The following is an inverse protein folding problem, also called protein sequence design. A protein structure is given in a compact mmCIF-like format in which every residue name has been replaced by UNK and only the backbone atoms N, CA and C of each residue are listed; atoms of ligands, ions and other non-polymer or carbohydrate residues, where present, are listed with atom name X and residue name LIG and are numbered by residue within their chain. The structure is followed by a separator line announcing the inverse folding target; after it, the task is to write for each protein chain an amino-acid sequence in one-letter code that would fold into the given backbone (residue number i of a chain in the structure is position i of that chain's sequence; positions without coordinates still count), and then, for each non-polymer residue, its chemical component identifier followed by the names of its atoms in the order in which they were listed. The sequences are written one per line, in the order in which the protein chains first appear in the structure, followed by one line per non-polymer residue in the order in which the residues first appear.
data_IF_333618397666
#
_entry.id   IF_333618397666
#
_cell.length_a   1.000
_cell.length_b   1.000
_cell.length_c   1.000
_cell.angle_alpha   90.00
_cell.angle_beta   90.00
_cell.angle_gamma   90.00
#
_symmetry.space_group_name_H-M   'P 1'
#
loop_
_entity.id
_entity.type
_entity.pdbx_description
1 polymer ?
#
# COMPACT_ATOMS: atom_id res chain seq x y z
N UNK A 1 14.58 11.59 -2.55
CA UNK A 1 13.82 10.98 -1.73
C UNK A 1 12.89 10.76 -2.16
N UNK A 2 12.09 12.08 -2.74
CA UNK A 2 10.79 11.34 -2.85
C UNK A 2 10.46 10.58 -4.47
N UNK A 3 11.36 10.70 -5.46
CA UNK A 3 11.47 9.30 -6.17
C UNK A 3 11.65 8.19 -5.58
N UNK A 4 12.29 8.53 -5.09
CA UNK A 4 13.00 6.51 -4.26
C UNK A 4 11.85 6.21 -3.82
N UNK A 5 10.77 6.79 -3.01
CA UNK A 5 9.82 6.20 -2.07
C UNK A 5 8.94 5.89 -3.20
N UNK A 6 8.53 6.46 -4.06
CA UNK A 6 7.66 6.34 -5.31
C UNK A 6 8.38 5.13 -5.98
N UNK A 7 9.34 5.04 -6.25
CA UNK A 7 9.94 3.41 -7.08
C UNK A 7 9.47 2.57 -5.73
N UNK A 8 10.28 2.81 -4.71
CA UNK A 8 10.03 1.65 -3.78
C UNK A 8 8.78 1.22 -3.62
N UNK A 9 7.33 2.00 -3.26
CA UNK A 9 5.94 2.28 -3.51
C UNK A 9 5.73 1.13 -4.55
N UNK A 10 5.92 1.20 -6.38
CA UNK A 10 5.61 0.64 -7.09
C UNK A 10 5.58 -0.17 -6.92
N UNK A 11 7.21 -0.84 -6.66
CA UNK A 11 7.77 -2.15 -6.76
C UNK A 11 6.95 -3.25 -6.02
N UNK A 12 6.72 -2.45 -4.31
CA UNK A 12 6.13 -3.50 -3.51
C UNK A 12 4.81 -3.22 -3.69
N UNK A 13 3.90 -2.83 -4.12
CA UNK A 13 2.34 -2.59 -4.62
C UNK A 13 2.83 -3.53 -5.33
N UNK A 14 3.31 -3.66 -6.54
CA UNK A 14 3.22 -4.51 -7.45
C UNK A 14 3.27 -5.57 -7.14
N UNK A 15 4.67 -6.21 -6.64
CA UNK A 15 4.54 -7.39 -6.08
C UNK A 15 3.58 -7.89 -5.00
N UNK A 16 3.31 -7.15 -4.29
CA UNK A 16 2.08 -7.40 -3.22
C UNK A 16 0.81 -8.35 -4.17
N UNK A 17 0.45 -7.06 -5.21
CA UNK A 17 -0.29 -7.26 -5.86
C UNK A 17 -0.35 -8.28 -7.14
N UNK A 18 0.82 -8.78 -8.27
CA UNK A 18 1.23 -10.07 -8.48
C UNK A 18 0.86 -11.44 -7.51
N UNK A 19 1.13 -11.36 -6.62
CA UNK A 19 1.33 -12.04 -5.14
C UNK A 19 -0.17 -12.86 -4.82
N UNK A 20 -1.01 -11.82 -5.06
CA UNK A 20 -2.26 -11.72 -4.37
C UNK A 20 -3.11 -12.55 -5.98
N UNK A 21 -2.82 -11.89 -6.86
CA UNK A 21 -3.67 -12.72 -8.15
C UNK A 21 -3.17 -13.97 -8.27
N UNK A 22 -1.57 -14.18 -8.19
CA UNK A 22 -1.25 -15.75 -8.16
C UNK A 22 -2.07 -16.59 -7.57
N UNK A 23 -2.53 -16.01 -6.24
CA UNK A 23 -2.89 -16.82 -5.01
C UNK A 23 -4.23 -17.35 -5.43
N UNK A 24 -4.69 -15.81 -5.78
CA UNK A 24 -6.72 -15.85 -6.33
C UNK A 24 -6.65 -17.18 -7.52
N UNK A 25 -5.87 -17.23 -8.19
CA UNK A 25 -6.32 -17.71 -9.27
C UNK A 25 -5.46 -19.30 -9.16
N UNK A 26 -4.34 -19.43 -8.61
CA UNK A 26 -3.11 -20.92 -8.40
C UNK A 26 -4.09 -21.57 -7.40
N UNK A 27 -4.40 -21.09 -6.18
CA UNK A 27 -4.33 -21.38 -4.53
C UNK A 27 -5.48 -21.03 -3.61
N UNK A 28 -6.23 -20.52 -4.37
CA UNK A 28 -7.22 -20.44 -2.99
C UNK A 28 -7.53 -21.35 -2.16
N UNK A 29 -7.96 -22.55 -2.73
CA UNK A 29 -7.77 -23.92 -2.04
C UNK A 29 -6.83 -24.28 -1.32
N UNK A 30 -5.39 -24.29 -1.97
CA UNK A 30 -4.13 -24.28 -0.73
C UNK A 30 -4.45 -23.67 -0.14
N UNK A 31 -4.38 -22.28 0.09
CA UNK A 31 -4.52 -21.46 0.91
C UNK A 31 -5.76 -21.23 2.18
N UNK A 32 -7.04 -22.00 1.56
CA UNK A 32 -8.03 -22.41 2.59
C UNK A 32 -7.62 -24.12 3.66
N UNK A 33 -6.76 -24.67 2.98
CA UNK A 33 -6.50 -25.93 3.65
C UNK A 33 -5.32 -25.45 5.13
N UNK A 34 -4.87 -24.51 4.38
CA UNK A 34 -4.06 -24.12 5.80
C UNK A 34 -4.27 -23.29 6.96
N UNK A 35 -5.22 -22.57 6.60
CA UNK A 35 -6.11 -21.44 7.55
C UNK A 35 -6.99 -22.36 8.24
N UNK A 36 -7.19 -21.68 9.37
CA UNK A 36 -8.17 -22.24 10.64
C UNK A 36 -9.70 -22.13 9.89
N UNK A 37 -10.53 -23.11 10.44
CA UNK A 37 -11.91 -23.23 9.80
C UNK A 37 -12.18 -21.70 10.00
N UNK A 38 -12.36 -20.99 8.38
CA UNK A 38 -12.84 -19.71 8.12
C UNK A 38 -14.49 -20.22 7.63
N UNK A 39 -14.91 -19.31 8.08
CA UNK A 39 -16.42 -19.31 7.37
C UNK A 39 -16.78 -18.38 5.87
N UNK A 40 -15.56 -18.76 5.46
CA UNK A 40 -15.70 -18.44 4.07
C UNK A 40 -15.49 -19.90 2.78
N UNK A 41 -15.94 -19.89 1.81
CA UNK A 41 -15.65 -20.77 0.97
C UNK A 41 -14.50 -20.34 -0.26
N UNK A 42 -13.95 -20.87 -1.12
CA UNK A 42 -12.98 -20.45 -1.63
C UNK A 42 -13.02 -19.94 -2.93
N UNK A 43 -14.68 -19.76 -3.53
CA UNK A 43 -14.77 -18.54 -4.87
C UNK A 43 -14.99 -17.16 -3.90
N UNK A 44 -15.40 -17.21 -2.69
CA UNK A 44 -15.27 -15.61 -2.23
C UNK A 44 -13.93 -15.47 -1.44
N UNK A 45 -13.10 -15.94 -1.10
CA UNK A 45 -11.78 -16.14 -1.08
C UNK A 45 -10.93 -15.48 -2.03
N UNK A 46 -10.90 -16.21 -2.94
CA UNK A 46 -10.45 -15.86 -4.53
C UNK A 46 -11.27 -14.68 -5.03
N UNK A 47 -12.53 -14.61 -5.12
CA UNK A 47 -12.88 -13.27 -5.27
C UNK A 47 -12.23 -12.24 -4.50
N UNK A 48 -12.17 -12.11 -3.05
CA UNK A 48 -11.50 -10.93 -2.50
C UNK A 48 -10.20 -10.36 -2.46
N UNK A 49 -9.57 -11.90 -3.04
CA UNK A 49 -7.93 -11.79 -3.38
C UNK A 49 -7.87 -11.15 -4.91
N UNK A 50 -9.10 -11.14 -5.63
CA UNK A 50 -8.51 -10.70 -7.04
C UNK A 50 -9.02 -9.01 -6.57
N UNK A 51 -10.27 -8.60 -6.22
CA UNK A 51 -10.44 -7.31 -5.82
C UNK A 51 -9.50 -6.54 -5.19
N UNK A 52 -8.42 -7.41 -4.12
CA UNK A 52 -7.43 -6.60 -3.92
C UNK A 52 -5.85 -6.48 -4.41
N UNK A 53 -6.25 -7.79 -5.00
CA UNK A 53 -4.79 -7.72 -6.12
C UNK A 53 -4.70 -6.43 -7.13
N UNK A 54 -5.98 -6.48 -7.58
CA UNK A 54 -6.38 -5.05 -8.44
C UNK A 54 -5.99 -4.09 -8.18
N UNK A 55 -7.06 -3.29 -7.23
CA UNK A 55 -6.46 -2.47 -6.08
C UNK A 55 -4.84 -2.21 -6.09
N UNK A 56 -4.25 -2.80 -5.42
CA UNK A 56 -2.49 -3.09 -5.45
C UNK A 56 -2.69 -3.25 -6.49
N UNK A 57 -2.23 -3.77 -7.83
CA UNK A 57 -1.73 -3.31 -9.49
C UNK A 57 -2.44 -1.66 -9.22
N UNK A 58 -3.24 -1.39 -9.06
CA UNK A 58 -3.96 0.32 -9.94
C UNK A 58 -3.23 0.84 -8.76
N UNK A 59 -3.05 0.84 -7.64
CA UNK A 59 -2.01 1.44 -6.64
C UNK A 59 -0.43 1.91 -7.25
N UNK A 60 0.03 0.78 -7.66
CA UNK A 60 1.36 0.22 -8.48
C UNK A 60 1.72 1.43 -9.70
N UNK A 61 0.96 0.77 -10.27
CA UNK A 61 0.62 1.99 -11.68
C UNK A 61 0.41 3.46 -11.37
N UNK A 62 -0.54 3.57 -10.55
CA UNK A 62 -0.35 5.18 -10.07
C UNK A 62 0.98 5.34 -9.98
N UNK A 63 1.82 4.91 -8.86
CA UNK A 63 3.31 5.22 -8.82
C UNK A 63 3.89 5.71 -9.92
N UNK A 64 3.84 4.66 -10.73
CA UNK A 64 4.51 4.60 -12.48
C UNK A 64 4.33 6.04 -12.78
N UNK A 65 2.83 6.40 -13.07
CA UNK A 65 2.92 7.59 -13.69
C UNK A 65 2.83 8.84 -13.08
N UNK A 66 2.82 8.72 -11.66
CA UNK A 66 3.33 9.62 -11.02
C UNK A 66 5.01 9.48 -10.82
N UNK A 67 5.54 8.97 -10.89
CA UNK A 67 7.07 9.25 -11.23
C UNK A 67 7.57 9.72 -12.88
N UNK A 68 6.74 9.00 -13.55
CA UNK A 68 6.73 9.84 -15.40
C UNK A 68 6.89 11.43 -15.10
N UNK A 69 5.42 11.95 -13.98
CA UNK A 69 5.25 12.83 -14.83
C UNK A 69 6.22 13.71 -13.51
N UNK A 70 6.33 13.65 -12.24
CA UNK A 70 7.37 13.70 -11.27
C UNK A 70 8.71 14.48 -12.46
N UNK A 71 9.51 13.33 -12.99
CA UNK A 71 10.44 13.35 -14.16
C UNK A 71 10.56 14.58 -15.07
N UNK A 72 9.25 14.41 -15.55
CA UNK A 72 9.13 15.80 -16.25
C UNK A 72 9.01 17.16 -15.55
N UNK A 73 9.25 17.15 -14.66
CA UNK A 73 8.99 18.43 -13.83
C UNK A 73 7.44 19.45 -13.38
N UNK A 74 6.22 17.71 -13.65
CA UNK A 74 5.23 18.59 -14.19
C UNK A 74 4.01 18.48 -12.77
N UNK A 75 3.44 20.03 -12.67
CA UNK A 75 2.81 20.60 -12.16
C UNK A 75 1.33 19.52 -11.28
N UNK A 76 0.67 19.00 -12.16
CA UNK A 76 0.21 18.09 -11.63
C UNK A 76 0.44 16.96 -11.30
N UNK A 77 1.60 16.30 -11.48
CA UNK A 77 2.01 15.43 -11.19
C UNK A 77 2.36 15.71 -9.14
N UNK A 78 2.67 16.65 -9.08
CA UNK A 78 3.39 17.20 -7.82
C UNK A 78 1.94 16.79 -6.60
N UNK A 79 1.17 17.81 -7.44
CA UNK A 79 -0.20 17.55 -6.57
C UNK A 79 -1.22 16.42 -6.55
N UNK A 80 -1.25 15.64 -7.39
CA UNK A 80 -1.49 14.19 -7.77
C UNK A 80 -0.83 13.42 -6.30
N UNK A 81 0.47 13.30 -6.90
CA UNK A 81 1.33 12.70 -5.87
C UNK A 81 1.52 13.13 -4.14
N UNK A 82 1.22 14.30 -3.84
CA UNK A 82 1.05 14.94 -2.70
C UNK A 82 -0.33 14.17 -1.82
N UNK A 83 -1.40 14.10 -2.90
CA UNK A 83 -2.67 13.90 -2.59
C UNK A 83 -2.54 12.47 -2.52
N UNK A 84 -2.28 11.50 -3.42
CA UNK A 84 -1.67 10.01 -3.11
C UNK A 84 -0.96 9.74 -1.90
N UNK A 85 -0.08 9.82 -1.55
CA UNK A 85 0.94 10.17 -0.70
C UNK A 85 0.17 10.04 0.60
N UNK A 86 -0.83 10.96 0.53
CA UNK A 86 -1.70 11.35 2.10
C UNK A 86 -2.48 10.78 2.23
N UNK A 87 -3.74 10.16 0.90
CA UNK A 87 -4.16 8.79 1.51
C UNK A 87 -3.64 7.68 1.88
N UNK A 88 -2.35 6.79 0.95
CA UNK A 88 -1.44 6.06 1.09
C UNK A 88 -1.24 5.74 2.78
N UNK A 89 -0.75 7.22 3.16
CA UNK A 89 -0.63 7.25 4.43
C UNK A 89 -1.58 7.04 5.39
N UNK A 90 -2.66 7.66 5.17
CA UNK A 90 -3.93 6.84 6.12
C UNK A 90 -4.53 5.46 5.94
N UNK A 91 -4.18 5.19 4.94
CA UNK A 91 -4.57 3.55 4.51
C UNK A 91 -3.30 2.83 5.59
N UNK A 92 -2.47 3.38 5.50
CA UNK A 92 -1.49 2.60 5.90
C UNK A 92 -1.24 2.72 7.50
N UNK A 93 -1.47 3.81 7.99
CA UNK A 93 -2.06 4.23 9.79
C UNK A 93 -2.82 3.36 9.85
N UNK A 94 -4.33 2.89 9.32
CA UNK A 94 -5.08 2.63 9.24
C UNK A 94 -4.76 0.40 9.43
N UNK A 95 -4.58 0.35 8.92
CA UNK A 95 -3.68 -0.87 8.53
C UNK A 95 -2.71 -1.37 9.87
N UNK A 96 -1.38 -0.14 10.78
CA UNK A 96 -0.99 -0.38 11.91
C UNK A 96 -1.86 -0.22 12.73
N UNK A 97 -2.87 0.73 13.02
CA UNK A 97 -3.90 0.62 14.11
C UNK A 97 -4.49 -0.86 14.40
N UNK A 98 -4.94 -1.73 12.82
CA UNK A 98 -5.60 -2.48 13.06
C UNK A 98 -4.66 -4.07 13.44
N UNK A 99 -3.31 -3.89 12.78
CA UNK A 99 -2.03 -5.25 13.37
C UNK A 99 -2.08 -4.96 14.53
N UNK A 100 -2.08 -3.95 15.24
CA UNK A 100 -1.29 -3.48 16.50
C UNK A 100 -2.86 -4.04 17.09
N UNK A 101 -4.03 -3.92 17.04
CA UNK A 101 -5.45 -4.27 18.05
C UNK A 101 -5.46 -5.95 17.76
N UNK A 102 -4.66 -6.23 17.09
CA UNK A 102 -5.34 -7.95 16.56
C UNK A 102 -3.82 -8.27 16.90
N UNK A 103 -2.84 -8.01 17.42
CA UNK A 103 -1.77 -8.72 18.28
C UNK A 103 -2.46 -8.32 19.50
N UNK A 104 -2.77 -7.45 20.30
CA UNK A 104 -3.12 -7.20 21.66
C UNK A 104 -4.35 -8.66 22.15
N UNK A 105 -5.05 -9.04 21.04
CA UNK A 105 -6.02 -9.93 21.46
C UNK A 105 -5.34 -11.52 21.03
N UNK A 106 -4.24 -11.69 20.23
CA UNK A 106 -4.48 -12.72 19.83
C UNK A 106 -2.66 -12.79 20.11
N UNK A 107 -2.40 -13.26 21.52
CA UNK A 107 -0.67 -13.18 21.43
C UNK A 107 0.18 -14.20 20.92
N UNK A 108 -0.75 -15.50 20.37
CA UNK A 108 -0.16 -16.21 19.61
C UNK A 108 -0.03 -15.80 18.17
N UNK A 109 -0.71 -15.04 17.46
CA UNK A 109 0.33 -14.49 16.21
C UNK A 109 0.52 -12.94 16.48
N UNK A 110 1.11 -12.12 17.37
CA UNK A 110 1.55 -11.30 17.95
C UNK A 110 2.67 -10.69 17.35
N UNK A 111 3.40 -11.60 17.20
CA UNK A 111 4.97 -11.23 16.36
C UNK A 111 5.20 -10.65 15.39
N UNK A 112 4.36 -11.65 14.28
CA UNK A 112 4.09 -11.12 12.76
C UNK A 112 2.93 -9.73 12.60
N UNK A 113 1.94 -9.62 12.94
CA UNK A 113 1.09 -8.73 13.66
C UNK A 113 2.17 -7.32 14.15
N UNK A 114 2.85 -7.43 14.31
CA UNK A 114 3.82 -6.16 15.27
C UNK A 114 5.10 -6.07 14.02
N UNK A 115 5.29 -7.11 13.39
CA UNK A 115 6.18 -6.63 12.31
C UNK A 115 5.45 -6.49 11.24
N UNK A 116 4.13 -6.53 11.03
CA UNK A 116 3.53 -5.60 9.95
C UNK A 116 3.52 -4.58 10.51
N UNK A 117 2.96 -3.97 11.71
CA UNK A 117 2.25 -2.40 11.80
C UNK A 117 3.53 -1.52 11.61
N UNK A 118 4.61 -2.36 12.27
CA UNK A 118 6.55 -1.58 11.77
C UNK A 118 6.22 -1.32 10.66
N UNK A 119 6.31 -2.52 9.76
CA UNK A 119 6.17 -2.10 8.20
C UNK A 119 5.34 -1.06 8.11
N UNK A 120 4.21 -1.07 8.43
CA UNK A 120 2.95 0.01 7.99
C UNK A 120 3.34 1.32 8.25
N UNK A 121 3.83 1.52 9.52
CA UNK A 121 4.46 2.97 10.20
C UNK A 121 5.33 3.57 9.71
N UNK A 122 6.69 2.54 9.21
CA UNK A 122 7.46 2.92 8.28
C UNK A 122 7.16 3.48 7.01
N UNK A 123 6.11 3.02 5.94
CA UNK A 123 5.39 3.50 5.39
C UNK A 123 5.08 4.73 5.26
N UNK A 124 3.77 4.63 6.56
CA UNK A 124 3.31 6.12 6.62
C UNK A 124 4.56 7.33 6.74
N UNK A 125 5.51 7.10 7.71
CA UNK A 125 6.58 8.08 7.80
C UNK A 125 6.97 8.82 6.31
N UNK A 126 7.35 7.33 5.16
CA UNK A 126 8.02 7.96 3.99
C UNK A 126 7.02 8.49 3.29
N UNK A 127 5.67 7.99 3.20
CA UNK A 127 4.64 8.85 2.38
C UNK A 127 4.06 10.61 2.81
N UNK A 128 4.15 10.37 4.44
CA UNK A 128 3.68 11.88 5.13
C UNK A 128 5.08 12.71 4.43
N UNK A 129 6.59 12.16 4.54
CA UNK A 129 7.70 13.24 4.09
C UNK A 129 7.47 13.47 2.48
N UNK A 130 7.16 12.47 1.80
CA UNK A 130 6.81 12.81 0.16
C UNK A 130 5.78 13.80 0.05
N UNK A 131 4.44 13.92 0.71
CA UNK A 131 3.38 15.16 0.81
C UNK A 131 3.65 16.29 1.87
N UNK A 132 4.56 16.06 2.56
CA UNK A 132 4.85 17.49 3.17
C UNK A 132 5.72 18.07 1.89
N UNK A 133 6.41 17.45 1.53
CA UNK A 133 7.82 17.72 0.56
C UNK A 133 7.00 18.65 -0.80
N UNK A 134 6.02 17.75 -1.16
CA UNK A 134 5.50 18.36 -2.98
C UNK A 134 4.30 18.75 -2.58
N UNK A 135 4.02 19.21 -1.03
CA UNK A 135 2.92 20.64 -0.85
C UNK A 135 3.92 21.55 -1.00
N UNK A 136 5.25 21.39 -0.14
CA UNK A 136 5.75 22.39 -0.03
C UNK A 136 6.53 23.59 -1.38
N UNK A 137 6.76 22.22 -2.29
CA UNK A 137 7.42 22.99 -3.91
C UNK A 137 6.27 23.32 -4.37
N UNK A 138 5.07 22.73 -3.77
CA UNK A 138 3.30 23.38 -4.79
C UNK A 138 3.81 25.00 -4.24
N UNK A 139 3.89 25.47 -2.82
CA UNK A 139 3.55 26.97 -2.30
C UNK A 139 4.76 27.64 -2.68
N UNK A 140 5.91 27.33 -2.89
CA UNK A 140 7.21 28.08 -3.56
C UNK A 140 7.06 28.28 -4.80
N UNK A 141 6.45 27.50 -5.42
CA UNK A 141 6.35 28.30 -7.06
C UNK A 141 4.68 28.98 -7.46
N UNK A 142 4.26 29.50 -6.71
CA UNK A 142 3.21 30.55 -6.84
C UNK A 142 3.77 31.67 -6.33
N UNK A 143 4.99 31.91 -5.70
CA UNK A 143 5.57 33.61 -5.83
C UNK A 143 6.12 34.37 -6.64
N UNK A 144 5.76 34.02 -8.09
CA UNK A 144 6.18 34.54 -9.55
C UNK A 144 5.22 35.15 -10.13
#
# INVERSE_FOLDING_TARGET
MTRTVFVIGAVAWLLVGIGMMGVAVLGSEWLLARLPPLAIDADALGGALTAMAVAMLTVGATHIVLLIGLARGSRWARSAGALVASVLAAILLGLAAAAISSALRDAANALPLIGAAVLAAAGVLAYLLVAVRLARELGSGSAV
#
